data_IF_451728640698
#
_entry.id   IF_451728640698
#
_cell.length_a   1.000
_cell.length_b   1.000
_cell.length_c   1.000
_cell.angle_alpha   90.00
_cell.angle_beta   90.00
_cell.angle_gamma   90.00
#
_symmetry.space_group_name_H-M   'P 1'
#
loop_
_entity.id
_entity.type
_entity.pdbx_description
1 polymer ?
#
# COMPACT_ATOMS: atom_id res chain seq x y z
N UNK A 1 -12.98 17.33 -2.31
CA UNK A 1 -11.66 16.41 -2.55
C UNK A 1 -10.94 17.53 -3.62
N UNK A 2 -11.64 17.28 -4.91
CA UNK A 2 -10.69 17.61 -6.27
C UNK A 2 -10.87 19.26 -6.18
N UNK A 3 -11.69 20.18 -5.94
CA UNK A 3 -11.84 21.55 -5.53
C UNK A 3 -10.90 21.94 -4.76
N UNK A 4 -10.84 21.36 -3.79
CA UNK A 4 -9.44 21.37 -2.84
C UNK A 4 -7.85 20.83 -3.53
N UNK A 5 -7.58 20.57 -4.98
CA UNK A 5 -6.56 20.64 -5.57
C UNK A 5 -6.04 19.21 -5.47
N UNK A 6 -7.00 17.96 -4.83
CA UNK A 6 -6.72 17.02 -4.69
C UNK A 6 -6.73 15.94 -6.57
N UNK A 7 -5.21 15.25 -6.99
CA UNK A 7 -5.14 15.09 -8.21
C UNK A 7 -5.38 13.57 -8.41
N UNK A 8 -5.33 12.96 -7.39
CA UNK A 8 -4.74 11.33 -7.43
C UNK A 8 -5.45 10.71 -6.08
N UNK A 9 -6.02 9.53 -6.35
CA UNK A 9 -6.80 8.32 -5.21
C UNK A 9 -6.18 7.58 -5.36
N UNK A 10 -6.09 6.51 -4.13
CA UNK A 10 -5.52 5.43 -4.21
C UNK A 10 -6.68 5.03 -3.38
N UNK A 11 -7.70 3.84 -3.92
CA UNK A 11 -8.23 3.04 -3.23
C UNK A 11 -7.96 1.22 -3.06
N UNK A 12 -8.43 1.20 -1.46
CA UNK A 12 -8.42 -0.36 -1.21
C UNK A 12 -9.27 -0.94 -2.06
N UNK A 13 -8.67 -2.28 -2.35
CA UNK A 13 -10.09 -3.50 -2.98
C UNK A 13 -9.08 -4.95 -2.98
N UNK A 14 -9.88 -5.51 -1.91
CA UNK A 14 -8.52 -6.52 -2.13
C UNK A 14 -9.82 -7.64 -2.48
N UNK A 15 -10.83 -7.66 -3.16
CA UNK A 15 -12.39 -8.77 -3.46
C UNK A 15 -13.36 -8.10 -4.34
N UNK A 16 -13.67 -8.54 -5.03
CA UNK A 16 -15.17 -8.48 -6.43
C UNK A 16 -15.91 -8.76 -5.69
N UNK A 17 -15.75 -9.68 -4.98
CA UNK A 17 -16.67 -10.94 -4.41
C UNK A 17 -17.09 -10.03 -2.63
N UNK A 18 -18.48 -10.00 -2.33
CA UNK A 18 -19.30 -9.38 -1.49
C UNK A 18 -18.95 -9.86 -0.49
N UNK A 19 -18.64 -10.88 0.23
CA UNK A 19 -18.25 -12.00 1.06
C UNK A 19 -16.92 -11.96 1.48
N UNK A 20 -16.02 -12.36 0.51
CA UNK A 20 -14.38 -12.35 0.61
C UNK A 20 -14.47 -10.73 0.91
N UNK A 21 -14.67 -9.65 0.67
CA UNK A 21 -14.85 -8.38 0.74
C UNK A 21 -14.68 -7.86 1.97
N UNK A 22 -16.02 -8.16 2.62
CA UNK A 22 -16.61 -7.99 3.99
C UNK A 22 -15.63 -8.58 5.10
N UNK A 23 -15.16 -9.99 4.28
CA UNK A 23 -14.37 -10.86 5.62
C UNK A 23 -13.01 -9.84 5.44
N UNK A 24 -12.15 -9.88 4.66
CA UNK A 24 -11.19 -8.50 4.89
C UNK A 24 -11.36 -7.36 5.09
N UNK A 25 -12.70 -6.32 5.39
CA UNK A 25 -12.48 -5.54 5.45
C UNK A 25 -13.24 -5.15 6.89
N UNK A 26 -14.17 -6.56 7.41
CA UNK A 26 -15.10 -6.47 8.54
C UNK A 26 -15.94 -5.62 8.22
N UNK A 27 -16.59 -5.24 6.87
CA UNK A 27 -17.73 -4.21 6.77
C UNK A 27 -18.18 -4.92 5.36
N UNK A 28 -19.30 -5.12 5.70
CA UNK A 28 -19.90 -5.32 3.85
C UNK A 28 -20.52 -4.22 3.07
N UNK A 29 -19.44 -3.58 2.25
CA UNK A 29 -19.70 -2.23 1.95
C UNK A 29 -18.83 -2.30 0.45
N UNK A 30 -18.82 -3.23 -0.23
CA UNK A 30 -18.46 -3.33 -1.82
C UNK A 30 -18.95 -2.60 -2.58
N UNK A 31 -20.50 -2.77 -2.30
CA UNK A 31 -21.34 -1.48 -3.64
C UNK A 31 -21.02 -0.18 -3.14
N UNK A 32 -20.70 0.59 -1.95
CA UNK A 32 -20.57 1.74 -1.42
C UNK A 32 -19.32 1.77 -1.62
N UNK A 33 -18.18 1.45 -2.29
CA UNK A 33 -16.64 0.98 -2.43
C UNK A 33 -16.68 1.43 -3.99
N UNK A 34 -17.02 0.55 -4.91
CA UNK A 34 -17.56 0.44 -6.20
C UNK A 34 -18.32 1.94 -6.56
N UNK A 35 -19.22 2.02 -6.37
CA UNK A 35 -20.38 3.20 -6.38
C UNK A 35 -19.11 5.07 -6.44
N UNK A 36 -18.16 4.86 -5.32
CA UNK A 36 -17.21 5.85 -4.67
C UNK A 36 -16.32 6.13 -6.08
N UNK A 37 -15.91 4.92 -6.91
CA UNK A 37 -14.55 4.87 -7.21
C UNK A 37 -15.42 5.82 -8.56
N UNK A 38 -17.03 4.96 -9.36
CA UNK A 38 -17.01 5.71 -10.34
C UNK A 38 -17.66 7.45 -10.11
N UNK A 39 -18.19 7.26 -8.78
CA UNK A 39 -18.38 8.97 -8.58
C UNK A 39 -16.93 9.56 -8.36
N UNK A 40 -15.83 9.02 -8.27
CA UNK A 40 -14.51 9.98 -8.46
C UNK A 40 -14.46 9.97 -9.99
N UNK A 41 -14.50 9.11 -11.03
CA UNK A 41 -14.54 9.14 -12.58
C UNK A 41 -15.26 10.40 -12.82
N UNK A 42 -16.42 9.92 -12.15
CA UNK A 42 -17.12 10.99 -12.68
C UNK A 42 -16.90 12.46 -12.34
N UNK A 43 -16.33 12.57 -11.42
CA UNK A 43 -15.61 13.80 -10.77
C UNK A 43 -14.66 14.33 -11.36
N UNK A 44 -13.86 13.64 -12.69
CA UNK A 44 -12.83 14.33 -13.56
C UNK A 44 -11.55 13.88 -12.28
N UNK A 45 -10.97 12.78 -11.96
CA UNK A 45 -10.35 11.82 -11.09
C UNK A 45 -9.38 10.99 -12.65
N UNK A 46 -8.40 11.35 -12.92
CA UNK A 46 -7.79 10.43 -14.51
C UNK A 46 -6.82 9.32 -13.80
N UNK A 47 -6.48 9.39 -12.54
CA UNK A 47 -5.21 8.64 -12.20
C UNK A 47 -5.97 8.09 -10.78
N UNK A 48 -7.40 7.01 -10.46
CA UNK A 48 -7.55 6.69 -9.65
C UNK A 48 -6.43 5.44 -9.63
N UNK A 49 -6.05 4.75 -8.59
CA UNK A 49 -5.03 3.55 -8.81
C UNK A 49 -5.65 2.67 -7.41
N UNK A 50 -6.00 1.02 -7.23
CA UNK A 50 -6.56 0.40 -6.85
C UNK A 50 -5.35 -0.44 -6.19
N UNK A 51 -5.42 -1.04 -4.91
CA UNK A 51 -4.32 -1.36 -4.32
C UNK A 51 -5.08 -2.59 -3.37
N UNK A 52 -4.39 -3.85 -3.90
CA UNK A 52 -4.74 -5.31 -3.40
C UNK A 52 -3.54 -5.73 -3.05
N UNK A 53 -3.83 -6.38 -1.75
CA UNK A 53 -2.89 -7.09 -0.89
C UNK A 53 -3.36 -8.53 -1.54
N UNK A 54 -2.43 -9.48 -1.64
CA UNK A 54 -2.71 -11.06 -2.70
C UNK A 54 -2.61 -11.74 -1.80
N UNK A 55 -3.41 -12.70 -1.33
CA UNK A 55 -3.38 -13.42 -0.22
C UNK A 55 -3.33 -15.20 -0.99
N UNK A 56 -2.87 -16.16 -0.71
CA UNK A 56 -2.65 -17.49 -1.88
C UNK A 56 -4.01 -18.35 -1.17
N UNK A 57 -5.10 -19.08 -2.03
CA UNK A 57 -5.91 -19.68 -1.37
C UNK A 57 -7.21 -18.62 -0.81
N UNK A 58 -7.07 -17.50 -1.03
CA UNK A 58 -8.43 -16.20 -0.41
C UNK A 58 -9.16 -15.63 -1.59
N UNK A 59 -7.63 -15.05 -1.91
CA UNK A 59 -8.45 -13.76 -3.22
C UNK A 59 -7.22 -14.06 -4.43
N UNK A 60 -6.13 -15.08 -4.45
CA UNK A 60 -5.19 -15.05 -5.40
C UNK A 60 -6.04 -15.18 -6.65
N UNK A 61 -7.12 -16.04 -7.08
CA UNK A 61 -8.14 -16.50 -8.07
C UNK A 61 -8.72 -14.92 -8.34
N UNK A 62 -9.10 -13.86 -7.74
CA UNK A 62 -9.44 -12.64 -8.40
C UNK A 62 -8.41 -11.89 -9.05
N UNK A 63 -7.28 -12.51 -9.12
CA UNK A 63 -6.27 -11.17 -9.61
C UNK A 63 -6.65 -11.21 -11.08
N UNK A 64 -6.79 -11.80 -11.98
CA UNK A 64 -7.41 -11.51 -13.40
C UNK A 64 -8.76 -10.68 -13.43
N UNK A 65 -9.87 -11.05 -12.69
CA UNK A 65 -11.35 -10.40 -12.59
C UNK A 65 -10.38 -8.84 -12.35
N UNK A 66 -9.87 -8.41 -11.00
CA UNK A 66 -9.15 -6.95 -10.90
C UNK A 66 -8.61 -6.00 -11.91
N UNK A 67 -7.66 -7.15 -12.53
CA UNK A 67 -6.89 -6.30 -13.79
C UNK A 67 -8.02 -5.93 -14.66
N UNK A 68 -9.09 -6.69 -15.08
CA UNK A 68 -10.08 -6.24 -16.07
C UNK A 68 -11.25 -5.55 -15.16
N UNK A 69 -11.25 -5.79 -14.20
CA UNK A 69 -12.26 -4.45 -13.86
C UNK A 69 -11.67 -2.86 -13.86
N UNK A 70 -10.08 -3.08 -13.42
CA UNK A 70 -9.01 -1.68 -13.64
C UNK A 70 -9.23 -1.38 -14.87
N UNK A 71 -9.03 -2.15 -16.34
CA UNK A 71 -8.85 -2.23 -17.09
C UNK A 71 -10.68 -1.40 -17.82
N UNK A 72 -11.42 -1.96 -17.92
CA UNK A 72 -12.67 -1.77 -18.29
C UNK A 72 -13.00 -0.20 -17.65
N UNK A 73 -12.32 0.41 -16.69
CA UNK A 73 -12.88 1.66 -16.11
C UNK A 73 -11.43 2.74 -16.19
N UNK A 74 -10.51 2.31 -16.81
CA UNK A 74 -9.21 3.26 -17.31
C UNK A 74 -8.56 3.12 -15.60
N UNK A 75 -8.02 2.50 -14.83
CA UNK A 75 -7.61 2.49 -13.80
C UNK A 75 -6.62 1.88 -13.83
N UNK A 76 -5.59 2.47 -12.99
CA UNK A 76 -4.18 1.49 -12.51
C UNK A 76 -4.52 0.75 -11.25
N UNK A 77 -3.91 0.11 -10.93
CA UNK A 77 -3.93 -1.06 -9.69
C UNK A 77 -2.13 -1.64 -9.63
N UNK A 78 -2.14 -2.02 -8.30
CA UNK A 78 -1.04 -2.35 -7.67
C UNK A 78 -1.08 -3.39 -6.93
N UNK A 79 -0.65 -4.55 -7.22
CA UNK A 79 -0.96 -5.72 -6.19
C UNK A 79 0.33 -5.78 -5.23
N UNK A 80 0.23 -5.86 -4.01
CA UNK A 80 0.94 -5.38 -2.73
C UNK A 80 1.29 -7.13 -2.53
N UNK A 81 2.20 -8.02 -2.25
CA UNK A 81 2.77 -8.90 -1.18
C UNK A 81 2.54 -8.45 0.40
N UNK A 82 1.60 -9.99 0.95
CA UNK A 82 0.75 -9.72 2.47
C UNK A 82 2.99 -9.57 3.38
N UNK A 83 2.17 -8.69 3.78
CA UNK A 83 3.54 -8.05 4.83
C UNK A 83 2.59 -8.84 6.55
N UNK A 84 4.02 -9.25 7.10
CA UNK A 84 3.58 -9.95 8.57
C UNK A 84 3.56 -8.38 9.70
N UNK A 85 2.24 -7.35 9.89
CA UNK A 85 2.17 -6.26 10.04
C UNK A 85 1.03 -6.38 11.57
N UNK A 86 1.10 -6.58 12.52
CA UNK A 86 0.42 -7.08 13.62
C UNK A 86 -0.10 -8.32 13.96
N UNK A 87 -0.57 -8.13 14.88
CA UNK A 87 -0.96 -9.68 15.52
C UNK A 87 -2.20 -10.53 14.99
N UNK A 88 -2.30 -10.94 14.09
CA UNK A 88 -3.51 -11.85 13.05
C UNK A 88 -3.20 -13.38 13.62
N UNK A 89 -3.92 -13.72 14.43
CA UNK A 89 -3.81 -14.79 15.45
C UNK A 89 -4.62 -15.98 14.52
N UNK A 90 -4.79 -15.60 13.40
CA UNK A 90 -5.69 -16.70 12.60
C UNK A 90 -4.97 -17.18 11.56
N UNK A 91 -3.93 -17.30 11.06
CA UNK A 91 -3.40 -18.08 10.04
C UNK A 91 -1.60 -17.87 9.81
N UNK A 92 -0.83 -19.36 9.52
CA UNK A 92 0.53 -19.39 9.04
C UNK A 92 0.59 -18.55 7.87
N UNK A 93 1.05 -17.08 8.12
CA UNK A 93 1.47 -16.47 6.71
C UNK A 93 2.45 -16.95 5.65
N UNK A 94 3.27 -17.77 6.06
CA UNK A 94 3.95 -18.41 4.89
C UNK A 94 3.15 -19.31 3.90
N UNK A 95 1.75 -19.76 4.69
CA UNK A 95 0.86 -20.55 3.69
C UNK A 95 -0.21 -19.85 2.99
N UNK A 96 -0.19 -18.18 3.19
CA UNK A 96 -0.93 -17.33 2.05
C UNK A 96 0.23 -16.18 1.09
N UNK A 97 1.41 -16.49 1.89
CA UNK A 97 2.59 -15.75 0.73
C UNK A 97 1.73 -16.16 -0.59
N UNK A 98 1.90 -15.27 -1.50
CA UNK A 98 1.96 -14.82 -2.82
C UNK A 98 2.85 -13.73 -3.22
N UNK A 99 4.09 -14.48 -4.46
CA UNK A 99 4.92 -13.26 -4.60
C UNK A 99 4.54 -12.62 -5.63
N UNK A 100 5.17 -11.46 -5.89
CA UNK A 100 5.49 -10.40 -7.27
C UNK A 100 5.22 -11.00 -8.66
N UNK A 101 5.88 -12.56 -8.63
CA UNK A 101 6.30 -12.89 -9.81
C UNK A 101 4.94 -13.50 -10.15
N UNK A 102 4.61 -14.65 -9.09
CA UNK A 102 3.80 -15.02 -9.28
C UNK A 102 2.36 -15.04 -9.75
N UNK A 103 2.06 -13.41 -9.31
CA UNK A 103 0.96 -12.76 -9.55
C UNK A 103 1.11 -12.11 -11.10
N UNK A 104 2.24 -11.87 -11.67
CA UNK A 104 2.70 -11.28 -12.72
C UNK A 104 2.63 -12.51 -13.72
N UNK A 105 3.30 -13.07 -13.45
CA UNK A 105 2.71 -14.64 -14.21
C UNK A 105 1.47 -15.30 -14.63
N UNK A 106 0.14 -14.53 -13.41
CA UNK A 106 -0.96 -15.18 -14.03
C UNK A 106 -1.66 -13.95 -14.55
N UNK A 107 -1.57 -12.78 -14.45
CA UNK A 107 -1.74 -11.62 -15.41
C UNK A 107 -1.51 -11.94 -16.88
N UNK A 108 -0.01 -12.58 -17.05
CA UNK A 108 0.65 -12.89 -18.35
C UNK A 108 0.39 -14.14 -18.77
N UNK A 109 -1.04 -14.86 -18.21
CA UNK A 109 -1.44 -15.67 -18.90
C UNK A 109 -2.49 -15.29 -19.74
N UNK A 110 -3.09 -13.98 -19.56
CA UNK A 110 -4.18 -13.29 -20.05
C UNK A 110 -3.94 -12.05 -20.75
N UNK A 111 -3.32 -11.00 -20.30
CA UNK A 111 -2.51 -10.15 -20.69
C UNK A 111 -0.76 -9.54 -20.98
N UNK A 112 -0.38 -9.52 -22.75
CA UNK A 112 0.72 -9.21 -22.39
C UNK A 112 1.16 -8.15 -21.61
N UNK A 113 2.36 -7.72 -21.16
CA UNK A 113 2.45 -6.77 -19.90
C UNK A 113 3.89 -6.30 -20.92
N UNK A 114 4.30 -5.11 -20.79
CA UNK A 114 5.65 -4.39 -21.54
C UNK A 114 6.23 -3.66 -19.78
N UNK A 115 7.26 -4.17 -19.74
CA UNK A 115 7.80 -2.90 -18.56
C UNK A 115 7.84 -1.82 -18.81
N UNK A 116 7.44 -0.66 -17.60
CA UNK A 116 7.72 0.51 -17.80
C UNK A 116 8.99 1.54 -17.25
N UNK A 117 9.37 1.76 -17.65
CA UNK A 117 10.54 2.55 -17.09
C UNK A 117 10.02 3.88 -16.10
N UNK A 118 8.16 4.20 -15.97
CA UNK A 118 8.18 5.25 -15.26
C UNK A 118 8.44 4.82 -13.37
N UNK A 119 9.09 5.93 -12.59
CA UNK A 119 9.27 5.55 -11.50
C UNK A 119 8.73 7.05 -10.57
N UNK A 120 7.71 6.47 -9.97
CA UNK A 120 7.15 6.97 -8.89
C UNK A 120 7.71 7.68 -7.24
N UNK A 121 7.51 8.54 -7.06
CA UNK A 121 8.03 8.27 -5.21
C UNK A 121 7.19 7.35 -4.15
N UNK A 122 6.69 6.47 -4.89
CA UNK A 122 6.58 5.23 -4.23
C UNK A 122 7.37 3.71 -4.81
N UNK A 123 6.93 3.04 -4.25
CA UNK A 123 7.56 1.35 -4.32
C UNK A 123 7.23 0.65 -5.28
N UNK A 124 5.98 1.09 -5.75
CA UNK A 124 5.42 0.08 -6.74
C UNK A 124 5.98 0.27 -8.25
N UNK A 125 6.95 -1.07 -8.86
CA UNK A 125 7.12 -1.18 -10.31
C UNK A 125 6.14 -1.22 -11.10
N UNK A 126 6.34 -0.69 -11.91
CA UNK A 126 5.00 -0.70 -12.87
C UNK A 126 5.22 -1.39 -14.40
N UNK A 127 4.03 -2.12 -14.82
CA UNK A 127 4.35 -2.67 -16.11
C UNK A 127 3.06 -2.05 -17.12
N UNK A 128 2.94 -1.85 -18.09
CA UNK A 128 1.92 -1.77 -19.21
C UNK A 128 1.00 -2.66 -19.50
N UNK A 129 -0.02 -2.79 -19.23
CA UNK A 129 -1.19 -3.76 -20.22
C UNK A 129 -1.00 -3.62 -21.62
N UNK A 130 -0.68 -4.00 -22.83
CA UNK A 130 -0.36 -3.68 -24.01
C UNK A 130 -1.94 -3.34 -24.27
N UNK A 131 -2.61 -2.72 -25.44
CA UNK A 131 -3.92 -2.23 -25.83
C UNK A 131 -4.63 -1.88 -24.80
N UNK A 132 -4.00 -1.56 -23.65
CA UNK A 132 -4.88 -0.37 -22.42
C UNK A 132 -3.61 0.85 -22.22
N UNK A 133 -4.61 1.39 -21.43
CA UNK A 133 -3.56 2.75 -20.83
C UNK A 133 -3.61 2.46 -19.39
N UNK A 134 -4.32 1.10 -19.18
CA UNK A 134 -3.62 0.76 -17.68
C UNK A 134 -2.62 0.41 -17.31
N UNK A 135 -2.24 0.75 -16.35
CA UNK A 135 -1.07 0.20 -15.51
C UNK A 135 -1.14 -0.95 -14.22
N UNK A 136 -0.50 -2.01 -14.56
CA UNK A 136 -0.04 -2.85 -12.93
C UNK A 136 1.11 -2.59 -12.61
N UNK A 137 0.96 -2.64 -11.52
CA UNK A 137 2.24 -2.44 -10.47
C UNK A 137 2.46 -3.54 -9.24
N UNK A 138 3.46 -3.73 -8.86
CA UNK A 138 3.82 -4.87 -7.95
C UNK A 138 4.64 -3.91 -7.29
N UNK A 139 4.31 -4.16 -5.52
CA UNK A 139 4.93 -3.98 -4.31
C UNK A 139 5.56 -4.88 -3.60
N UNK A 140 6.67 -5.27 -3.66
CA UNK A 140 7.37 -6.32 -3.35
C UNK A 140 8.53 -6.32 -1.92
N UNK A 141 7.66 -6.09 -0.44
CA UNK A 141 8.39 -5.99 0.55
C UNK A 141 9.18 -7.05 1.00
N UNK A 142 8.80 -8.14 0.50
CA UNK A 142 9.73 -9.50 0.93
C UNK A 142 10.20 -10.20 -0.72
N UNK A 143 9.66 -10.20 -1.43
CA UNK A 143 10.13 -10.29 -2.58
C UNK A 143 11.41 -10.07 -3.30
N UNK A 144 11.11 -8.91 -3.29
CA UNK A 144 12.49 -7.96 -4.17
C UNK A 144 12.11 -6.54 -3.40
N UNK A 145 12.76 -6.25 -2.23
CA UNK A 145 13.25 -5.45 -1.34
C UNK A 145 13.54 -4.25 -1.84
N UNK A 146 12.71 -3.47 -1.18
CA UNK A 146 12.48 -1.68 -1.79
C UNK A 146 13.28 -0.18 -0.55
N UNK A 147 13.88 -0.97 0.48
CA UNK A 147 14.41 -0.11 1.41
C UNK A 147 15.27 0.89 1.42
N UNK A 148 16.51 0.16 0.53
CA UNK A 148 16.88 1.07 -0.39
C UNK A 148 17.04 2.52 -0.52
N UNK A 149 15.91 2.54 -1.66
CA UNK A 149 15.57 3.26 -2.04
C UNK A 149 13.96 3.97 -1.13
N UNK A 150 13.43 3.65 -0.26
CA UNK A 150 12.65 3.99 0.86
C UNK A 150 12.80 5.56 1.08
N UNK A 151 12.06 6.67 0.45
CA UNK A 151 12.37 7.72 1.13
C UNK A 151 10.82 8.21 2.40
N UNK A 152 10.33 6.99 2.28
CA UNK A 152 8.92 7.72 3.92
C UNK A 152 9.50 7.63 4.88
N UNK A 153 8.99 8.24 5.53
CA UNK A 153 8.40 8.47 6.91
C UNK A 153 6.88 9.08 7.11
N UNK A 154 6.41 8.48 8.38
CA UNK A 154 4.94 8.61 8.86
C UNK A 154 4.31 9.58 9.95
N UNK A 155 3.76 10.04 9.55
CA UNK A 155 3.33 10.96 10.93
C UNK A 155 1.56 10.10 11.86
N UNK A 156 1.81 9.44 12.60
CA UNK A 156 0.34 8.50 12.82
C UNK A 156 -0.52 9.32 14.06
N UNK A 157 -1.54 9.33 13.81
CA UNK A 157 -3.18 10.03 14.31
C UNK A 157 -2.30 10.70 15.68
N UNK A 158 -1.93 10.06 16.37
CA UNK A 158 -1.16 10.56 17.60
C UNK A 158 -0.26 11.56 17.89
N UNK A 159 0.41 11.89 16.42
CA UNK A 159 1.22 12.49 16.13
C UNK A 159 2.54 12.46 16.89
N UNK A 160 2.91 11.28 16.39
CA UNK A 160 4.12 10.22 16.11
C UNK A 160 4.83 10.00 15.01
N UNK A 161 5.96 10.56 14.59
CA UNK A 161 7.40 10.22 13.37
C UNK A 161 7.05 9.04 13.59
N UNK A 162 7.03 8.37 12.36
CA UNK A 162 7.54 6.84 12.41
C UNK A 162 8.13 6.77 11.26
N UNK A 163 9.19 6.39 11.61
CA UNK A 163 10.53 6.26 10.64
C UNK A 163 10.68 4.99 9.55
N UNK A 164 10.01 4.05 9.80
CA UNK A 164 9.84 2.51 9.37
C UNK A 164 8.23 2.00 9.83
N UNK A 165 7.99 1.52 8.69
CA UNK A 165 6.93 0.47 9.22
C UNK A 165 7.30 -0.74 10.02
N UNK A 166 8.57 -1.24 9.65
CA UNK A 166 8.85 -2.61 9.97
C UNK A 166 9.84 -2.61 11.89
N UNK A 167 9.63 -1.08 12.29
CA UNK A 167 10.27 -0.73 13.03
C UNK A 167 9.46 -0.11 14.47
N UNK A 168 9.87 0.21 15.39
CA UNK A 168 9.13 0.64 16.52
C UNK A 168 9.52 1.62 16.63
N UNK A 169 10.64 2.46 15.99
CA UNK A 169 11.34 3.33 16.58
C UNK A 169 10.36 4.92 16.00
N UNK A 170 10.04 5.72 17.23
CA UNK A 170 9.06 6.69 16.88
C UNK A 170 9.59 8.05 17.78
N UNK A 171 9.49 9.45 16.61
CA UNK A 171 10.22 10.66 17.58
C UNK A 171 8.46 11.77 17.72
N UNK A 172 7.89 11.56 19.08
CA UNK A 172 6.48 12.65 19.68
C UNK A 172 7.03 13.88 19.01
N UNK A 173 6.65 14.28 17.82
CA UNK A 173 6.42 15.93 16.80
C UNK A 173 5.36 15.94 18.04
N UNK A 174 4.30 15.46 18.38
CA UNK A 174 3.23 16.62 18.72
C UNK A 174 3.41 16.82 20.51
N UNK A 175 4.76 16.34 21.12
CA UNK A 175 5.11 16.80 22.79
C UNK A 175 6.07 17.69 21.74
N UNK A 176 6.76 17.58 20.90
CA UNK A 176 7.76 18.61 20.61
C UNK A 176 6.93 19.89 20.18
N UNK A 177 6.54 19.99 19.41
CA UNK A 177 5.78 20.73 19.30
C UNK A 177 5.01 21.86 20.11
N UNK A 178 4.25 21.28 20.89
CA UNK A 178 3.83 21.62 22.43
C UNK A 178 4.54 22.42 23.26
N UNK A 179 5.80 21.78 23.27
CA UNK A 179 7.03 22.18 24.14
C UNK A 179 7.69 23.34 23.52
N UNK A 180 7.77 23.62 22.46
CA UNK A 180 8.23 24.47 21.82
C UNK A 180 7.25 24.98 20.35
N UNK A 181 6.39 25.34 20.79
CA UNK A 181 5.67 26.46 19.87
C UNK A 181 6.51 27.69 18.98
N UNK A 182 6.31 27.13 17.22
CA UNK A 182 6.98 28.27 16.41
C UNK A 182 8.15 27.93 16.24
N UNK A 183 9.15 27.02 17.19
CA UNK A 183 10.59 26.93 16.60
C UNK A 183 10.93 25.79 15.69
N UNK A 184 10.86 26.58 14.34
CA UNK A 184 11.20 25.86 13.63
C UNK A 184 12.40 25.46 13.35
N UNK A 185 13.52 25.48 14.16
CA UNK A 185 15.13 25.31 14.22
C UNK A 185 15.22 24.22 14.41
N UNK A 186 14.60 24.03 15.74
CA UNK A 186 14.58 22.96 16.95
C UNK A 186 13.47 21.75 15.87
N UNK A 187 12.64 21.97 15.36
CA UNK A 187 11.75 20.98 14.73
C UNK A 187 12.59 20.02 13.71
N UNK A 188 13.30 21.11 12.86
CA UNK A 188 14.24 20.64 11.78
C UNK A 188 15.22 19.76 12.14
N UNK A 189 16.08 20.34 13.23
CA UNK A 189 16.84 19.22 13.86
C UNK A 189 16.41 18.51 14.23
N UNK A 190 15.38 18.10 15.37
CA UNK A 190 14.82 16.87 15.69
C UNK A 190 14.53 16.28 14.31
N UNK A 191 13.86 15.79 13.21
CA UNK A 191 13.77 15.55 12.50
C UNK A 191 15.32 15.22 11.47
N UNK A 192 15.92 15.76 11.13
CA UNK A 192 17.32 15.35 11.24
C UNK A 192 17.91 14.25 12.06
N UNK A 193 17.81 13.99 13.17
CA UNK A 193 18.20 13.65 14.04
C UNK A 193 17.33 12.26 14.09
N UNK A 194 16.30 12.68 13.81
CA UNK A 194 15.25 10.78 13.70
C UNK A 194 15.72 10.08 12.21
N UNK A 195 15.95 10.97 11.39
CA UNK A 195 16.04 10.38 10.11
C UNK A 195 17.47 9.62 10.56
N UNK A 196 18.05 9.50 10.93
CA UNK A 196 19.53 8.99 11.32
C UNK A 196 19.42 7.90 11.66
N UNK A 197 18.20 7.54 12.69
CA UNK A 197 17.74 6.28 13.36
C UNK A 197 17.13 5.42 12.25
N UNK A 198 16.22 5.85 10.85
CA UNK A 198 15.80 5.17 9.83
C UNK A 198 16.92 3.86 9.74
N UNK A 199 16.34 2.98 9.79
CA UNK A 199 16.86 1.64 9.27
C UNK A 199 17.30 1.29 7.65
N UNK A 200 18.58 0.93 8.23
CA UNK A 200 18.73 0.48 6.10
C UNK A 200 17.50 -0.50 5.38
N UNK A 201 17.15 -1.22 6.37
CA UNK A 201 16.37 -2.17 5.71
C UNK A 201 15.36 -2.85 7.32
N UNK A 202 14.14 -3.30 6.69
CA UNK A 202 13.29 -4.30 8.00
C UNK A 202 13.92 -5.43 7.51
N UNK A 203 13.90 -6.38 8.70
CA UNK A 203 13.97 -7.93 8.64
C UNK A 203 12.59 -8.28 8.84
N UNK A 204 12.05 -8.70 8.15
CA UNK A 204 11.00 -9.62 7.97
C UNK A 204 11.51 -11.44 8.17
N UNK A 205 11.89 -11.49 9.00
CA UNK A 205 12.30 -13.19 9.58
C UNK A 205 11.22 -13.67 9.80
N UNK A 206 11.30 -14.99 8.69
CA UNK A 206 10.05 -16.14 9.15
C UNK A 206 10.14 -16.66 10.81
N UNK A 207 11.20 -16.83 11.22
CA UNK A 207 11.05 -17.08 12.45
C UNK A 207 11.52 -16.58 14.19
N UNK A 208 11.39 -15.09 13.57
CA UNK A 208 11.23 -14.49 14.61
C UNK A 208 10.13 -13.09 14.45
N UNK A 209 8.89 -13.44 15.40
CA UNK A 209 7.66 -12.37 15.34
C UNK A 209 8.56 -10.93 16.00
N UNK A 210 9.20 -10.56 15.52
CA UNK A 210 9.14 -8.89 15.37
C UNK A 210 7.75 -8.58 14.78
N UNK A 211 6.70 -8.76 15.48
CA UNK A 211 5.42 -7.90 15.84
C UNK A 211 5.38 -6.63 15.70
N UNK A 212 5.57 -6.03 14.94
CA UNK A 212 5.16 -4.39 14.48
C UNK A 212 4.20 -4.38 15.03
N UNK A 213 3.89 -4.17 16.16
CA UNK A 213 1.93 -4.20 16.52
C UNK A 213 1.70 -2.66 16.47
N UNK A 214 1.12 -2.57 14.88
CA UNK A 214 0.82 -0.94 14.62
C UNK A 214 0.02 -1.57 12.68
N UNK A 215 -1.16 -1.50 13.57
CA UNK A 215 -2.51 -1.41 12.37
C UNK A 215 -1.72 -0.68 11.13
N UNK A 216 -1.87 -0.51 9.82
CA UNK A 216 -1.76 0.23 8.61
C UNK A 216 -2.97 1.05 8.78
N UNK A 217 -3.91 1.03 9.67
CA UNK A 217 -5.17 2.66 9.76
C UNK A 217 -4.72 3.46 10.28
N UNK A 218 -3.70 3.22 11.76
CA UNK A 218 -3.10 3.94 12.92
C UNK A 218 -1.99 4.81 12.05
N UNK A 219 -1.23 4.22 11.47
CA UNK A 219 0.50 4.73 10.86
C UNK A 219 0.09 5.34 9.32
N UNK A 220 -1.17 5.68 9.14
CA UNK A 220 -1.17 6.68 7.45
C UNK A 220 -0.94 5.86 6.31
N UNK A 221 -1.29 5.26 6.10
CA UNK A 221 -1.92 4.57 4.79
C UNK A 221 -3.46 4.29 4.62
#
# INVERSE_FOLDING_TARGET
>A
LRAAGVRRLNVSLDSLKRERFAAFTRRDKLDQVLAGIDAARAAGFERIKLNSVVQRGRNDDEVLDLVEFAIARGLDISFIEEMPLGSVVSHRREQTFCSSDEVRARIEQRHALVRSSQVTGGPSRYWQVVGSETRVGFISPHSHNFCGDCNRVRVTAEGKLVLCLGHDNALDLKRLLRAHPGDGARLRQALIEALRLKPERHHFASDEQVQVVRFMSMTGG
#
